data_IF_487067097955
#
_entry.id   IF_487067097955
#
_cell.length_a   1.000
_cell.length_b   1.000
_cell.length_c   1.000
_cell.angle_alpha   90.00
_cell.angle_beta   90.00
_cell.angle_gamma   90.00
#
_symmetry.space_group_name_H-M   'P 1'
#
loop_
_entity.id
_entity.type
_entity.pdbx_description
1 polymer ?
#
# COMPACT_ATOMS: atom_id res chain seq x y z
N UNK A 1 -10.19 58.34 20.93
CA UNK A 1 -10.39 57.68 19.76
C UNK A 1 -9.40 56.23 19.90
N UNK A 2 -8.41 56.08 20.41
CA UNK A 2 -7.35 55.15 21.09
C UNK A 2 -8.22 53.98 21.14
N UNK A 3 -9.31 53.86 22.13
CA UNK A 3 -10.15 53.02 22.59
C UNK A 3 -10.75 52.10 22.09
N UNK A 4 -11.42 52.44 20.41
CA UNK A 4 -12.37 52.08 19.71
C UNK A 4 -11.22 51.23 19.23
N UNK A 5 -10.03 51.60 18.24
CA UNK A 5 -9.02 50.87 17.47
C UNK A 5 -8.78 49.29 18.40
N UNK A 6 -8.80 49.35 20.00
CA UNK A 6 -7.89 47.81 20.66
C UNK A 6 -8.88 47.33 20.95
N UNK A 7 -10.74 47.86 20.41
CA UNK A 7 -11.32 46.25 21.00
C UNK A 7 -11.79 45.61 19.62
N UNK A 8 -11.60 46.20 18.37
CA UNK A 8 -11.27 45.80 16.96
C UNK A 8 -9.97 44.83 17.16
N UNK A 9 -8.92 45.07 17.17
CA UNK A 9 -8.39 44.11 17.32
C UNK A 9 -8.37 43.00 18.25
N UNK A 10 -8.95 43.18 19.51
CA UNK A 10 -9.46 42.06 20.24
C UNK A 10 -10.35 40.58 19.82
N UNK A 11 -11.37 41.56 18.70
CA UNK A 11 -12.41 40.75 18.08
C UNK A 11 -11.81 40.16 17.29
N UNK A 12 -10.92 40.79 16.25
CA UNK A 12 -10.23 39.94 15.03
C UNK A 12 -9.53 39.00 15.96
N UNK A 13 -8.57 38.93 16.93
CA UNK A 13 -7.72 38.23 17.68
C UNK A 13 -8.51 36.91 17.63
N UNK A 14 -9.71 37.01 18.68
CA UNK A 14 -10.88 36.52 19.01
C UNK A 14 -11.04 35.39 18.05
N UNK A 15 -11.52 36.03 16.95
CA UNK A 15 -12.36 35.64 15.66
C UNK A 15 -11.20 34.36 14.96
N UNK A 16 -9.68 35.22 14.56
CA UNK A 16 -9.00 34.19 13.92
C UNK A 16 -8.21 33.11 15.28
N UNK A 17 -8.43 33.49 16.66
CA UNK A 17 -8.28 31.97 17.03
C UNK A 17 -9.16 31.18 16.88
N UNK A 18 -10.13 31.35 16.60
CA UNK A 18 -11.66 30.23 16.76
C UNK A 18 -11.46 29.63 15.21
N UNK A 19 -11.37 30.93 14.29
CA UNK A 19 -10.89 29.67 12.88
C UNK A 19 -9.83 29.14 12.92
N UNK A 20 -8.37 29.17 13.58
CA UNK A 20 -7.51 28.35 13.82
C UNK A 20 -8.00 27.16 13.95
N UNK A 21 -8.35 27.24 15.78
CA UNK A 21 -8.88 25.75 16.20
C UNK A 21 -9.81 25.54 15.36
N UNK A 22 -10.57 26.22 14.95
CA UNK A 22 -11.72 24.82 13.58
C UNK A 22 -10.83 24.47 12.47
N UNK A 23 -9.72 25.23 11.83
CA UNK A 23 -9.23 24.71 10.91
C UNK A 23 -8.29 23.21 12.14
N UNK A 24 -7.26 23.51 12.64
CA UNK A 24 -6.65 22.35 13.74
C UNK A 24 -8.14 21.22 13.89
N UNK A 25 -8.96 21.37 14.03
CA UNK A 25 -10.38 20.62 14.43
C UNK A 25 -10.90 19.94 13.47
N UNK A 26 -10.73 20.58 11.78
CA UNK A 26 -10.94 19.69 10.47
C UNK A 26 -9.97 19.41 10.47
N UNK A 27 -8.72 19.27 10.35
CA UNK A 27 -7.68 19.14 9.61
C UNK A 27 -6.99 17.53 10.49
N UNK A 28 -7.10 17.56 11.69
CA UNK A 28 -6.45 16.71 12.62
C UNK A 28 -7.46 15.32 12.92
N UNK A 29 -8.60 15.57 12.27
CA UNK A 29 -9.65 14.41 12.40
C UNK A 29 -9.37 13.08 11.13
N UNK A 30 -8.67 14.19 9.99
CA UNK A 30 -8.13 13.15 8.83
C UNK A 30 -7.02 12.17 9.26
N UNK A 31 -6.14 12.42 9.94
CA UNK A 31 -4.54 11.37 10.59
C UNK A 31 -4.93 10.05 10.76
N UNK A 32 -5.97 9.48 11.23
CA UNK A 32 -6.35 8.57 12.09
C UNK A 32 -6.33 7.62 11.19
N UNK A 33 -6.88 7.70 9.93
CA UNK A 33 -6.95 6.53 9.47
C UNK A 33 -6.08 6.54 8.15
N UNK A 34 -4.91 6.09 8.51
CA UNK A 34 -3.61 5.78 7.35
C UNK A 34 -2.91 4.89 8.54
N UNK A 35 -3.53 4.01 8.42
CA UNK A 35 -3.12 2.66 8.48
C UNK A 35 -3.30 1.82 7.02
N UNK A 36 -2.14 2.18 6.47
CA UNK A 36 -1.46 1.06 5.44
C UNK A 36 -1.21 -0.17 5.78
N UNK A 37 -2.44 -1.25 5.90
CA UNK A 37 -2.32 -2.46 6.43
C UNK A 37 -1.25 -3.02 5.60
N UNK A 38 0.33 -2.96 6.28
CA UNK A 38 1.33 -3.71 5.52
C UNK A 38 1.16 -4.82 4.62
N UNK A 39 1.36 -4.78 3.24
CA UNK A 39 0.45 -5.31 2.36
C UNK A 39 0.46 -6.98 2.65
N UNK A 40 -1.17 -7.31 2.36
CA UNK A 40 -1.13 -8.88 3.08
C UNK A 40 0.00 -9.80 2.05
N UNK A 41 0.52 -9.26 0.93
CA UNK A 41 1.78 -10.00 0.35
C UNK A 41 3.08 -9.91 1.01
N UNK A 42 3.38 -9.06 2.01
CA UNK A 42 3.94 -9.08 2.96
C UNK A 42 3.95 -9.68 4.25
N UNK A 43 3.29 -9.67 4.62
CA UNK A 43 2.99 -10.77 5.86
C UNK A 43 2.80 -12.70 5.54
N UNK A 44 1.91 -12.69 4.36
CA UNK A 44 2.14 -14.05 3.83
C UNK A 44 3.20 -14.66 3.06
N UNK A 45 3.83 -15.72 3.58
CA UNK A 45 4.86 -16.10 3.24
C UNK A 45 4.62 -17.50 2.90
N UNK A 46 5.40 -18.14 1.43
CA UNK A 46 4.94 -19.28 1.06
C UNK A 46 6.17 -20.18 1.04
N UNK A 47 6.49 -21.38 1.10
CA UNK A 47 7.02 -22.62 0.99
C UNK A 47 6.59 -23.92 -0.29
N UNK A 48 7.50 -23.92 -1.23
CA UNK A 48 6.32 -24.18 -2.53
C UNK A 48 8.38 -25.07 -3.33
N UNK A 49 8.21 -26.07 -3.91
CA UNK A 49 9.04 -26.53 -4.87
C UNK A 49 8.56 -26.69 -6.59
N UNK A 50 9.02 -26.09 -7.37
CA UNK A 50 8.06 -26.87 -8.53
C UNK A 50 9.48 -26.90 -9.57
N UNK A 51 9.47 -28.01 -10.47
CA UNK A 51 10.04 -28.44 -11.17
C UNK A 51 9.38 -28.45 -12.87
N UNK A 52 10.75 -27.98 -13.70
CA UNK A 52 10.09 -27.91 -14.98
C UNK A 52 8.48 -27.26 -15.03
N UNK A 53 8.49 -26.20 -14.25
CA UNK A 53 7.01 -25.65 -14.32
C UNK A 53 6.78 -24.84 -15.43
N UNK A 54 5.42 -24.52 -15.55
CA UNK A 54 5.56 -23.07 -16.34
C UNK A 54 4.91 -21.54 -15.33
N UNK A 55 5.52 -20.37 -15.60
CA UNK A 55 5.50 -19.32 -15.02
C UNK A 55 3.80 -19.30 -14.70
N UNK A 56 3.30 -19.25 -15.36
CA UNK A 56 1.74 -19.69 -14.98
C UNK A 56 1.19 -20.61 -13.78
N UNK A 57 2.24 -21.88 -13.94
CA UNK A 57 1.51 -22.73 -12.85
C UNK A 57 2.36 -22.15 -11.63
N UNK A 58 3.23 -21.41 -11.76
CA UNK A 58 3.51 -20.97 -10.16
C UNK A 58 3.07 -19.50 -9.73
N UNK A 59 2.39 -18.86 -10.59
CA UNK A 59 1.37 -17.61 -10.29
C UNK A 59 -0.07 -18.71 -9.95
N UNK A 60 -0.46 -19.78 -10.40
CA UNK A 60 -1.73 -20.11 -9.95
C UNK A 60 -1.29 -20.79 -8.57
N UNK A 61 -0.18 -21.27 -8.58
CA UNK A 61 0.14 -22.11 -7.03
C UNK A 61 -0.06 -20.18 -5.93
N UNK A 62 0.43 -19.49 -6.77
CA UNK A 62 0.41 -18.67 -5.38
C UNK A 62 -1.18 -17.90 -5.13
N UNK A 63 -1.93 -17.73 -6.16
CA UNK A 63 -3.55 -17.06 -6.36
C UNK A 63 -4.03 -18.45 -5.16
N UNK A 64 -3.92 -20.09 -5.63
CA UNK A 64 -4.13 -20.93 -4.62
C UNK A 64 -4.27 -21.04 -3.43
N UNK A 65 -2.79 -20.29 -3.25
CA UNK A 65 -2.25 -20.64 -1.29
C UNK A 65 -2.75 -19.02 -0.29
N UNK A 66 -3.03 -17.90 -1.47
CA UNK A 66 -3.01 -16.91 -1.23
C UNK A 66 -4.25 -16.33 -1.15
N UNK A 67 -5.42 -16.54 -2.26
CA UNK A 67 -6.31 -15.92 -2.55
C UNK A 67 -6.15 -14.53 -3.91
N UNK A 68 -5.00 -14.36 -3.82
CA UNK A 68 -4.63 -13.29 -4.94
C UNK A 68 -4.97 -13.63 -5.97
N UNK A 69 -5.03 -12.60 -7.27
CA UNK A 69 -5.38 -12.50 -8.29
C UNK A 69 -4.13 -11.98 -9.19
N UNK A 70 -3.33 -12.90 -10.17
CA UNK A 70 -2.38 -11.97 -11.33
C UNK A 70 -3.00 -11.56 -13.14
N UNK A 71 -2.97 -11.05 -12.99
CA UNK A 71 -3.52 -10.00 -14.29
C UNK A 71 -1.92 -10.15 -15.64
N UNK A 72 -2.03 -10.29 -16.47
CA UNK A 72 -0.78 -9.84 -16.78
C UNK A 72 -0.91 -10.14 -18.76
N UNK A 73 -0.34 -9.64 -19.34
CA UNK A 73 -0.53 -9.07 -20.92
C UNK A 73 0.45 -10.14 -21.63
N UNK A 74 0.28 -11.00 -22.08
CA UNK A 74 0.99 -12.24 -22.90
C UNK A 74 2.07 -11.78 -23.89
N UNK A 75 1.93 -10.67 -24.56
CA UNK A 75 2.88 -9.63 -25.25
C UNK A 75 4.08 -9.34 -24.63
N UNK A 76 3.78 -9.15 -23.48
CA UNK A 76 5.23 -8.74 -22.50
C UNK A 76 5.68 -10.27 -21.56
N UNK A 77 4.73 -10.50 -20.94
CA UNK A 77 5.09 -12.05 -20.21
C UNK A 77 4.78 -12.98 -20.81
N UNK A 78 6.06 -13.99 -21.38
CA UNK A 78 5.54 -15.39 -21.42
C UNK A 78 5.77 -16.18 -20.52
N UNK A 79 4.33 -16.28 -20.30
CA UNK A 79 3.88 -17.46 -18.91
C UNK A 79 3.85 -18.49 -19.63
N UNK A 80 4.48 -19.32 -20.39
CA UNK A 80 4.50 -20.67 -20.79
C UNK A 80 5.72 -21.39 -20.93
N UNK A 81 7.18 -20.18 -20.66
CA UNK A 81 8.07 -20.17 -20.22
C UNK A 81 8.10 -21.27 -19.21
N UNK A 82 9.51 -22.59 -19.22
CA UNK A 82 9.18 -23.33 -18.42
C UNK A 82 10.30 -22.60 -16.94
N UNK A 83 10.18 -23.10 -16.09
CA UNK A 83 10.97 -22.74 -14.73
C UNK A 83 11.40 -23.82 -13.89
N UNK A 84 12.53 -23.82 -13.34
CA UNK A 84 12.41 -24.30 -11.94
C UNK A 84 12.41 -23.86 -10.76
N UNK A 85 11.81 -23.59 -9.90
CA UNK A 85 11.50 -22.31 -8.85
C UNK A 85 11.20 -22.98 -7.42
N UNK A 86 12.45 -22.73 -6.56
CA UNK A 86 11.85 -23.10 -5.44
C UNK A 86 11.92 -21.89 -4.21
N UNK A 87 10.57 -21.82 -3.72
CA UNK A 87 10.24 -20.90 -2.55
C UNK A 87 10.34 -21.51 -1.19
N UNK A 88 11.71 -20.73 -0.16
CA UNK A 88 11.32 -21.28 1.27
C UNK A 88 11.13 -20.27 2.02
N UNK A 89 10.20 -20.39 2.56
CA UNK A 89 9.69 -19.22 3.89
C UNK A 89 9.65 -17.79 3.19
N UNK A 90 9.38 -17.12 1.86
CA UNK A 90 9.31 -16.08 1.53
C UNK A 90 8.35 -15.26 1.20
N UNK A 91 8.28 -14.09 1.29
CA UNK A 91 7.26 -13.47 1.12
C UNK A 91 6.86 -13.05 -1.06
N UNK A 92 5.55 -13.38 -0.97
CA UNK A 92 5.42 -12.60 -2.39
C UNK A 92 5.77 -11.93 -3.28
N UNK A 93 5.91 -10.72 -2.94
CA UNK A 93 7.11 -10.21 -3.80
C UNK A 93 8.76 -10.54 -3.98
N UNK A 94 9.69 -11.04 -3.02
CA UNK A 94 10.55 -11.85 -3.06
C UNK A 94 10.14 -12.81 -4.15
N UNK A 95 9.35 -13.45 -4.39
CA UNK A 95 8.98 -14.69 -4.99
C UNK A 95 8.80 -14.05 -6.66
N UNK A 96 7.82 -12.84 -6.45
CA UNK A 96 7.42 -12.32 -7.95
C UNK A 96 9.15 -11.63 -8.11
N UNK A 97 9.71 -10.69 -7.61
CA UNK A 97 10.82 -10.33 -8.22
C UNK A 97 12.23 -11.32 -8.64
N UNK A 98 12.40 -12.74 -8.19
CA UNK A 98 12.88 -13.66 -8.53
C UNK A 98 12.50 -14.69 -9.84
N UNK A 99 11.03 -14.27 -10.00
CA UNK A 99 10.43 -14.76 -11.24
C UNK A 99 10.29 -13.80 -12.16
N UNK A 100 10.11 -12.91 -12.44
CA UNK A 100 10.46 -11.68 -13.56
C UNK A 100 11.70 -10.85 -13.45
N UNK A 101 12.51 -11.20 -12.67
CA UNK A 101 14.09 -10.28 -12.31
C UNK A 101 13.30 -8.65 -12.23
N UNK A 102 13.80 -8.36 -11.06
CA UNK A 102 13.70 -6.38 -11.08
C UNK A 102 13.98 -5.79 -12.19
#
# INVERSE_FOLDING_TARGET
>A
MEKVSKNEERYIFSHLCKVFLAFILITGLGILNGRADDSHAQETRLTFSVKNSTVKSVLNRIEKSTGFSFMYENNVIDVNSKVDFEAKNESIESILERLFGG
#
